data_IF_216661868623
#
_entry.id   IF_216661868623
#
_cell.length_a   1.000
_cell.length_b   1.000
_cell.length_c   1.000
_cell.angle_alpha   90.00
_cell.angle_beta   90.00
_cell.angle_gamma   90.00
#
_symmetry.space_group_name_H-M   'P 1'
#
loop_
_entity.id
_entity.type
_entity.pdbx_description
1 polymer ?
#
# COMPACT_ATOMS: atom_id res chain seq x y z
N UNK A 1 0.05 -16.31 26.17
CA UNK A 1 0.00 -16.47 24.94
C UNK A 1 -0.83 -15.27 24.79
N UNK A 2 -0.34 -14.06 24.36
CA UNK A 2 -0.90 -12.80 23.87
C UNK A 2 -0.18 -11.61 23.80
N UNK A 3 1.36 -11.86 23.07
CA UNK A 3 2.38 -11.16 22.28
C UNK A 3 2.27 -10.38 20.85
N UNK A 4 1.68 -11.75 20.61
CA UNK A 4 1.74 -11.44 18.64
C UNK A 4 0.77 -10.91 17.77
N UNK A 5 -0.17 -10.77 18.37
CA UNK A 5 -1.57 -10.21 17.50
C UNK A 5 -1.10 -8.32 17.67
N UNK A 6 -0.61 -7.91 18.41
CA UNK A 6 -0.67 -6.36 18.09
C UNK A 6 0.61 -5.69 17.31
N UNK A 7 1.60 -6.95 16.51
CA UNK A 7 2.75 -6.58 15.58
C UNK A 7 1.66 -7.19 14.28
N UNK A 8 0.82 -7.58 14.19
CA UNK A 8 0.43 -8.24 12.29
C UNK A 8 -0.29 -6.87 11.66
N UNK A 9 -1.09 -5.74 12.24
CA UNK A 9 -1.73 -4.82 11.62
C UNK A 9 -1.48 -3.61 10.67
N UNK A 10 0.52 -3.08 11.10
CA UNK A 10 1.14 -3.25 10.13
C UNK A 10 1.92 -3.67 9.20
N UNK A 11 1.83 -5.35 9.71
CA UNK A 11 2.63 -5.94 8.29
C UNK A 11 1.14 -6.21 7.18
N UNK A 12 -0.05 -6.33 7.44
CA UNK A 12 -1.17 -6.52 6.99
C UNK A 12 -1.40 -5.35 5.91
N UNK A 13 -1.17 -4.09 6.52
CA UNK A 13 -0.78 -2.49 6.17
C UNK A 13 -0.16 -2.12 4.53
N UNK A 14 0.97 -3.31 5.27
CA UNK A 14 2.33 -3.16 3.80
C UNK A 14 1.87 -3.96 2.69
N UNK A 15 1.23 -5.21 3.23
CA UNK A 15 1.10 -5.96 2.35
C UNK A 15 0.30 -5.33 1.22
N UNK A 16 -0.90 -5.46 1.74
CA UNK A 16 -2.09 -4.25 0.75
C UNK A 16 -1.41 -3.00 -0.02
N UNK A 17 -0.76 -2.07 0.59
CA UNK A 17 0.00 -0.84 -0.04
C UNK A 17 0.70 -1.73 -1.52
N UNK A 18 1.45 -3.16 -1.05
CA UNK A 18 2.71 -3.61 -2.12
C UNK A 18 1.63 -4.11 -3.21
N UNK A 19 0.69 -4.58 -2.69
CA UNK A 19 -0.46 -5.15 -3.90
C UNK A 19 -1.18 -4.17 -5.02
N UNK A 20 -1.92 -2.86 -3.65
CA UNK A 20 -1.77 -2.05 -4.70
C UNK A 20 -1.07 -1.30 -5.92
N UNK A 21 0.19 -1.34 -5.45
CA UNK A 21 1.17 -0.79 -6.32
C UNK A 21 1.47 -1.74 -7.25
N UNK A 22 1.45 -3.08 -7.19
CA UNK A 22 1.67 -4.18 -7.90
C UNK A 22 0.44 -3.86 -9.45
N UNK A 23 -0.61 -3.32 -8.78
CA UNK A 23 -1.47 -3.75 -9.53
C UNK A 23 -1.81 -2.46 -10.50
N UNK A 24 -1.58 -1.41 -9.88
CA UNK A 24 -1.40 -0.55 -10.41
C UNK A 24 -0.25 -0.64 -12.04
N UNK A 25 0.85 -0.67 -11.24
CA UNK A 25 2.38 -1.04 -12.81
C UNK A 25 1.92 -1.98 -13.55
N UNK A 26 1.08 -3.33 -13.10
CA UNK A 26 0.39 -4.43 -14.14
C UNK A 26 -0.79 -3.51 -15.07
N UNK A 27 -1.54 -2.36 -14.61
CA UNK A 27 -2.51 -1.84 -15.29
C UNK A 27 -1.48 -0.82 -16.19
N UNK A 28 -0.93 -0.36 -15.99
CA UNK A 28 0.06 0.67 -16.81
C UNK A 28 0.71 -0.20 -18.03
N UNK A 29 1.19 -1.38 -18.07
CA UNK A 29 1.56 -2.28 -18.73
C UNK A 29 0.78 -2.87 -19.75
N UNK A 30 -0.75 -2.53 -19.33
CA UNK A 30 -1.89 -3.46 -20.01
C UNK A 30 -2.43 -2.31 -20.96
N UNK A 31 -2.89 -2.40 -22.62
CA UNK A 31 -2.98 -1.73 -23.13
C UNK A 31 -4.75 -1.15 -22.66
N UNK A 32 -5.01 -0.13 -21.88
CA UNK A 32 -6.25 0.19 -21.56
C UNK A 32 -6.02 1.48 -22.23
N UNK A 33 -7.11 2.17 -22.00
CA UNK A 33 -8.32 3.77 -22.09
C UNK A 33 -7.53 4.19 -20.93
N UNK A 34 -7.43 5.64 -21.52
CA UNK A 34 -6.58 6.71 -20.49
C UNK A 34 -7.55 6.85 -19.38
N UNK A 35 -8.66 6.67 -19.28
CA UNK A 35 -9.31 6.50 -17.82
C UNK A 35 -8.82 5.08 -16.62
N UNK A 36 -8.70 4.22 -17.21
CA UNK A 36 -7.52 3.05 -16.84
C UNK A 36 -6.46 3.40 -15.95
N UNK A 37 -5.75 4.14 -16.96
CA UNK A 37 -4.15 4.64 -16.58
C UNK A 37 -4.66 5.66 -15.44
N UNK A 38 -5.52 6.38 -15.47
CA UNK A 38 -5.61 7.64 -14.41
C UNK A 38 -5.75 6.38 -12.99
N UNK A 39 -6.82 5.53 -13.09
CA UNK A 39 -7.06 4.19 -11.60
C UNK A 39 -5.76 4.19 -11.23
N UNK A 40 -4.94 3.56 -12.34
CA UNK A 40 -3.39 2.73 -12.04
C UNK A 40 -2.59 3.53 -11.54
N UNK A 41 -2.26 5.33 -11.86
CA UNK A 41 -1.76 6.10 -10.89
C UNK A 41 -2.31 6.26 -9.73
N UNK A 42 -3.82 6.41 -9.55
CA UNK A 42 -4.06 6.38 -8.24
C UNK A 42 -3.62 5.66 -7.37
N UNK A 43 -4.18 3.82 -7.20
CA UNK A 43 -3.49 2.86 -6.94
C UNK A 43 -2.07 2.64 -6.33
N UNK A 44 -1.16 3.11 -7.53
CA UNK A 44 -0.06 3.41 -7.09
C UNK A 44 0.14 4.27 -6.29
N UNK A 45 0.27 5.70 -6.32
CA UNK A 45 0.14 6.44 -5.43
C UNK A 45 -0.23 6.42 -3.97
N UNK A 46 -1.78 5.95 -3.76
CA UNK A 46 -2.52 5.96 -2.90
C UNK A 46 -1.75 3.99 -2.00
N UNK A 47 -0.96 3.20 -2.49
CA UNK A 47 0.10 2.28 -2.10
C UNK A 47 0.98 2.95 -1.44
N UNK A 48 1.47 3.94 -2.34
CA UNK A 48 2.93 4.30 -1.53
C UNK A 48 2.70 5.16 -0.26
N UNK A 49 1.59 6.25 -0.67
CA UNK A 49 0.75 7.01 0.62
C UNK A 49 0.95 6.05 2.23
N UNK A 50 0.07 4.66 1.93
CA UNK A 50 -0.32 3.99 2.71
C UNK A 50 0.55 3.27 3.44
N UNK A 51 1.88 3.37 2.14
CA UNK A 51 3.04 2.51 2.53
C UNK A 51 4.11 3.06 3.68
N UNK A 52 3.80 4.73 3.36
CA UNK A 52 4.42 5.42 3.88
C UNK A 52 4.08 5.89 5.57
N UNK A 53 2.96 6.28 5.32
CA UNK A 53 2.01 6.28 6.41
C UNK A 53 2.47 5.11 7.35
N UNK A 54 1.87 4.13 6.85
CA UNK A 54 2.49 2.82 7.78
C UNK A 54 3.62 2.54 8.67
N UNK A 55 4.70 2.87 7.53
CA UNK A 55 5.93 2.82 8.27
C UNK A 55 6.46 3.86 9.14
N UNK A 56 5.99 5.23 8.79
CA UNK A 56 6.09 6.29 9.67
C UNK A 56 5.39 5.93 11.24
N UNK A 57 4.28 5.53 11.39
CA UNK A 57 3.62 4.72 12.84
C UNK A 57 4.30 4.00 13.39
N UNK A 58 5.61 3.11 12.38
CA UNK A 58 5.96 2.02 13.47
C UNK A 58 7.17 2.61 13.63
N UNK A 59 7.58 3.87 13.05
CA UNK A 59 9.12 4.29 13.10
C UNK A 59 8.83 5.21 14.78
N UNK A 60 7.86 5.58 14.89
CA UNK A 60 7.60 6.89 15.98
C UNK A 60 6.90 6.24 17.05
N UNK A 61 7.77 6.13 17.98
CA UNK A 61 7.09 5.78 19.61
C UNK A 61 5.93 6.55 19.30
N UNK A 62 4.89 6.00 19.67
CA UNK A 62 3.39 7.05 20.11
C UNK A 62 3.54 7.15 21.69
N UNK A 63 4.47 8.22 21.83
CA UNK A 63 4.46 9.30 23.17
C UNK A 63 3.26 9.31 24.36
#
# INVERSE_FOLDING_TARGET
MGRTRARRPHRLALVVAAIAVLVGVGLLISPWDGLVVVVAWVLIGGGVVAGVLTLFFVRTPSS
#
